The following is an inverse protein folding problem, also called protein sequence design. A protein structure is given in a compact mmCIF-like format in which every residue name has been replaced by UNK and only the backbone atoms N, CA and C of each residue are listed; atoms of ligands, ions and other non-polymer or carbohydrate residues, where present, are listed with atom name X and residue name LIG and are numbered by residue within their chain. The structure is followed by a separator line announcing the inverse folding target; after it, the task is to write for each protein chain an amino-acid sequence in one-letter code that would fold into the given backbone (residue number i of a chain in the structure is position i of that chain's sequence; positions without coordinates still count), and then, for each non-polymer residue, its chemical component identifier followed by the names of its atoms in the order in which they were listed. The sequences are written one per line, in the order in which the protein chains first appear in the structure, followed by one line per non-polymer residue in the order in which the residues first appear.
data_IF_915177358367
#
_entry.id   IF_915177358367
#
_cell.length_a   1.000
_cell.length_b   1.000
_cell.length_c   1.000
_cell.angle_alpha   90.00
_cell.angle_beta   90.00
_cell.angle_gamma   90.00
#
_symmetry.space_group_name_H-M   'P 1'
#
loop_
_entity.id
_entity.type
_entity.pdbx_description
1 polymer ?
#
# COMPACT_ATOMS: atom_id res chain seq x y z
N UNK A 1 19.16 1.14 1.25
CA UNK A 1 18.27 1.91 2.00
C UNK A 1 18.48 1.85 3.49
N UNK A 2 18.37 3.29 3.78
CA UNK A 2 18.94 3.15 5.35
C UNK A 2 17.71 2.69 6.13
N UNK A 3 17.84 1.62 7.37
CA UNK A 3 16.69 1.12 7.76
C UNK A 3 15.97 1.80 8.81
N UNK A 4 16.67 3.02 9.31
CA UNK A 4 16.22 4.46 9.79
C UNK A 4 15.26 4.84 9.37
N UNK A 5 14.82 5.01 8.09
CA UNK A 5 13.41 5.62 7.44
C UNK A 5 12.22 4.49 7.65
N UNK A 6 11.27 4.61 8.58
CA UNK A 6 10.14 3.61 8.38
C UNK A 6 9.19 3.34 7.02
N UNK A 7 9.52 4.27 5.82
CA UNK A 7 8.52 4.02 4.80
C UNK A 7 9.34 2.98 3.66
N UNK A 8 10.75 2.94 4.49
CA UNK A 8 11.37 1.67 3.81
C UNK A 8 10.90 0.57 4.71
N UNK A 9 10.94 0.31 6.19
CA UNK A 9 10.48 -0.56 6.68
C UNK A 9 9.22 -1.55 6.07
N UNK A 10 8.19 -0.74 6.08
CA UNK A 10 6.93 -0.83 5.60
C UNK A 10 7.03 -1.30 4.30
N UNK A 11 7.78 -0.42 3.52
CA UNK A 11 7.84 -0.54 1.78
C UNK A 11 8.61 -1.62 1.70
N UNK A 12 9.38 -2.18 2.44
CA UNK A 12 10.16 -3.44 2.46
C UNK A 12 9.20 -4.60 2.21
N UNK A 13 8.52 -5.10 3.46
CA UNK A 13 7.31 -5.77 3.64
C UNK A 13 6.23 -5.83 2.38
N UNK A 14 5.88 -5.11 1.49
CA UNK A 14 5.26 -4.74 0.66
C UNK A 14 5.88 -5.33 -0.51
N UNK A 15 7.08 -4.52 -0.76
CA UNK A 15 7.51 -4.92 -2.02
C UNK A 15 8.19 -6.38 -2.00
N UNK A 16 8.96 -6.65 -0.91
CA UNK A 16 9.60 -8.21 -0.75
C UNK A 16 8.74 -9.36 -0.85
N UNK A 17 7.23 -9.34 -0.06
CA UNK A 17 6.51 -10.08 -0.27
C UNK A 17 5.54 -10.47 -1.14
N UNK A 18 5.79 -9.39 -2.15
CA UNK A 18 5.36 -9.62 -3.45
C UNK A 18 6.15 -10.17 -4.03
N UNK A 19 7.51 -10.14 -4.29
CA UNK A 19 8.53 -10.11 -5.43
C UNK A 19 8.84 -11.85 -4.56
N UNK A 20 9.33 -12.65 -3.20
CA UNK A 20 8.81 -13.47 -2.89
C UNK A 20 8.05 -14.44 -3.50
N UNK A 21 6.87 -13.93 -3.05
CA UNK A 21 5.57 -14.89 -3.61
C UNK A 21 5.24 -15.02 -5.08
N UNK A 22 5.74 -14.07 -6.08
CA UNK A 22 5.96 -13.93 -7.43
C UNK A 22 7.39 -15.65 -7.76
N UNK A 23 8.44 -15.47 -7.36
CA UNK A 23 9.33 -16.64 -7.07
C UNK A 23 8.84 -17.62 -7.13
N UNK A 24 7.95 -17.99 -5.51
CA UNK A 24 7.47 -19.19 -5.09
C UNK A 24 6.42 -19.68 -6.11
N UNK A 25 5.26 -18.57 -6.40
CA UNK A 25 4.35 -18.78 -7.44
C UNK A 25 5.12 -19.58 -9.19
N UNK A 26 6.18 -19.39 -8.94
CA UNK A 26 6.62 -19.58 -10.30
C UNK A 26 6.13 -18.40 -11.19
N UNK A 27 5.58 -17.66 -10.60
CA UNK A 27 5.13 -16.33 -11.89
C UNK A 27 6.63 -15.59 -12.63
N UNK A 28 7.78 -15.30 -12.33
CA UNK A 28 8.80 -15.17 -12.91
C UNK A 28 9.14 -16.14 -14.04
N UNK A 29 8.50 -17.62 -13.88
CA UNK A 29 9.46 -18.81 -14.93
C UNK A 29 10.41 -19.42 -13.64
N UNK A 30 10.94 -20.14 -14.44
CA UNK A 30 12.10 -21.05 -13.76
C UNK A 30 13.41 -19.94 -13.62
N UNK A 31 13.36 -19.55 -12.42
CA UNK A 31 14.62 -18.56 -12.31
C UNK A 31 16.23 -19.58 -12.40
N UNK A 32 17.30 -19.11 -13.48
CA UNK A 32 18.35 -19.80 -13.66
C UNK A 32 19.28 -19.69 -12.52
N UNK A 33 19.12 -18.69 -11.29
CA UNK A 33 20.55 -18.47 -10.68
C UNK A 33 19.25 -18.17 -8.80
N UNK A 34 19.81 -18.45 -7.50
CA UNK A 34 19.32 -18.46 -6.33
C UNK A 34 19.41 -16.71 -6.30
N UNK A 35 18.00 -16.35 -5.38
CA UNK A 35 18.28 -14.82 -5.40
C UNK A 35 18.66 -14.83 -4.01
N UNK A 36 19.19 -14.01 -3.41
CA UNK A 36 20.02 -13.83 -2.25
C UNK A 36 19.14 -12.27 -1.84
N UNK A 37 18.81 -11.99 -0.46
CA UNK A 37 18.27 -10.55 -0.17
C UNK A 37 19.48 -10.23 1.20
N UNK A 38 20.00 -9.53 0.44
CA UNK A 38 21.05 -9.07 1.50
C UNK A 38 20.18 -8.14 2.72
N UNK A 39 21.15 -8.89 3.91
CA UNK A 39 20.66 -8.69 5.11
C UNK A 39 21.74 -7.37 6.09
N UNK A 40 20.91 -6.36 6.75
CA UNK A 40 21.98 -5.18 7.39
C UNK A 40 21.98 -6.10 9.25
N UNK A 41 23.11 -6.01 9.39
CA UNK A 41 22.54 -6.83 11.04
C UNK A 41 22.07 -6.06 12.08
N UNK A 42 22.34 -4.54 11.46
CA UNK A 42 21.57 -3.53 12.68
C UNK A 42 20.08 -4.06 11.83
N UNK A 43 19.14 -3.92 12.70
CA UNK A 43 17.70 -4.33 12.34
C UNK A 43 17.15 -5.77 11.66
N UNK A 44 18.29 -6.65 11.80
CA UNK A 44 18.18 -7.82 11.12
C UNK A 44 16.60 -8.57 11.57
N UNK A 45 16.43 -8.81 12.79
CA UNK A 45 15.44 -9.19 13.27
C UNK A 45 14.30 -9.10 12.72
N UNK A 46 14.00 -7.66 12.43
CA UNK A 46 12.37 -6.94 12.01
C UNK A 46 12.57 -7.34 10.94
N UNK A 47 13.09 -8.44 10.05
CA UNK A 47 13.13 -8.07 8.67
C UNK A 47 13.43 -10.08 8.05
N UNK A 48 13.06 -10.45 7.41
CA UNK A 48 13.34 -11.88 6.50
C UNK A 48 13.61 -11.89 5.06
N UNK A 49 14.86 -12.68 5.38
CA UNK A 49 15.47 -12.09 3.84
C UNK A 49 15.79 -14.18 3.25
N UNK A 50 14.60 -14.50 2.97
CA UNK A 50 14.54 -15.21 2.18
C UNK A 50 12.93 -15.85 2.05
N UNK A 51 12.52 -17.08 0.97
CA UNK A 51 11.21 -17.42 1.23
C UNK A 51 11.15 -18.43 2.24
N UNK A 52 11.95 -19.01 2.56
CA UNK A 52 12.16 -19.54 3.69
C UNK A 52 12.06 -18.89 5.14
N UNK A 53 12.57 -17.84 4.97
CA UNK A 53 12.94 -17.33 6.81
C UNK A 53 10.96 -16.26 6.32
N UNK A 54 10.88 -16.07 5.38
CA UNK A 54 9.36 -15.10 5.50
C UNK A 54 8.04 -16.24 5.71
N UNK A 55 8.33 -17.24 5.17
CA UNK A 55 7.27 -18.11 5.10
C UNK A 55 7.37 -18.99 6.49
N UNK A 56 8.62 -18.94 7.34
CA UNK A 56 8.44 -19.34 8.49
C UNK A 56 7.59 -18.13 9.65
N UNK A 57 8.11 -16.22 9.13
CA UNK A 57 7.92 -15.82 10.22
C UNK A 57 6.47 -15.61 9.76
N UNK A 58 5.88 -15.19 8.33
CA UNK A 58 4.73 -14.34 8.11
C UNK A 58 4.09 -15.29 7.22
N UNK A 59 3.88 -16.62 7.20
CA UNK A 59 3.08 -17.66 6.55
C UNK A 59 1.70 -17.00 5.60
N UNK A 60 1.13 -16.50 7.01
CA UNK A 60 -0.21 -15.54 6.36
C UNK A 60 -0.27 -14.78 4.85
N UNK A 61 0.89 -13.59 4.95
CA UNK A 61 1.23 -12.91 3.65
C UNK A 61 1.87 -13.44 2.50
N UNK A 62 2.50 -14.27 2.73
CA UNK A 62 3.43 -14.93 1.57
C UNK A 62 1.75 -16.26 1.10
N UNK A 63 1.06 -16.65 1.87
CA UNK A 63 -0.01 -17.30 1.15
C UNK A 63 -1.53 -16.12 0.65
N UNK A 64 -1.16 -15.02 1.07
CA UNK A 64 -2.38 -14.15 0.62
C UNK A 64 -1.73 -13.37 -1.09
N UNK A 65 -0.16 -12.87 -0.87
CA UNK A 65 0.53 -12.57 -2.21
C UNK A 65 0.71 -13.31 -3.26
N UNK A 66 1.05 -15.02 -2.88
CA UNK A 66 0.96 -16.45 -4.02
C UNK A 66 -0.64 -16.38 -4.65
N UNK A 67 -1.79 -16.38 -3.79
CA UNK A 67 -3.37 -16.19 -4.16
C UNK A 67 -3.03 -15.46 -5.35
N UNK A 68 -2.74 -14.12 -5.38
CA UNK A 68 -2.64 -12.82 -6.42
C UNK A 68 -1.59 -13.68 -7.66
N UNK A 69 -0.62 -13.81 -7.43
CA UNK A 69 -0.14 -14.56 -8.48
C UNK A 69 -0.71 -15.96 -9.44
N UNK A 70 -1.18 -16.69 -8.29
CA UNK A 70 -1.69 -18.05 -9.12
C UNK A 70 -3.15 -17.56 -9.46
N UNK A 71 -3.81 -16.54 -9.11
CA UNK A 71 -4.95 -15.62 -9.86
C UNK A 71 -4.28 -15.61 -11.60
N UNK A 72 -3.43 -14.96 -11.59
CA UNK A 72 -2.99 -14.11 -12.59
C UNK A 72 -2.62 -15.69 -13.83
N UNK A 73 -1.48 -16.05 -13.28
CA UNK A 73 -1.45 -17.29 -14.05
C UNK A 73 -2.80 -18.61 -14.14
N UNK A 74 -3.37 -18.39 -13.68
CA UNK A 74 -4.78 -19.64 -14.06
C UNK A 74 -5.44 -18.86 -15.39
N UNK A 75 -5.29 -17.10 -15.74
CA UNK A 75 -5.64 -17.21 -16.69
C UNK A 75 -5.71 -17.33 -17.52
N UNK A 76 -6.12 -17.48 -18.96
CA UNK A 76 -6.68 -18.23 -20.27
C UNK A 76 -6.57 -16.81 -21.17
N UNK A 77 -5.74 -16.88 -22.54
CA UNK A 77 -5.25 -16.55 -23.50
C UNK A 77 -6.19 -15.95 -24.33
N UNK A 78 -7.42 -14.99 -24.62
CA UNK A 78 -8.65 -15.35 -25.30
C UNK A 78 -8.03 -14.27 -26.57
N UNK A 79 -7.29 -13.61 -26.60
CA UNK A 79 -6.77 -12.78 -27.91
C UNK A 79 -5.06 -12.44 -28.12
N UNK A 80 -4.40 -12.14 -29.43
CA UNK A 80 -3.52 -11.45 -29.34
C UNK A 80 -3.45 -10.33 -30.33
N UNK A 81 -2.57 -9.02 -29.80
CA UNK A 81 -3.00 -8.04 -30.33
C UNK A 81 -1.32 -7.57 -30.36
N UNK A 82 -0.95 -7.40 -31.93
CA UNK A 82 0.40 -6.49 -32.11
C UNK A 82 1.50 -7.64 -31.42
N UNK A 83 1.26 -9.44 -30.89
CA UNK A 83 1.96 -9.50 -30.46
C UNK A 83 2.17 -9.66 -28.96
N UNK A 84 1.49 -8.88 -28.56
CA UNK A 84 0.96 -8.78 -26.87
C UNK A 84 -0.29 -9.83 -26.81
N UNK A 85 -0.11 -10.55 -25.79
CA UNK A 85 -1.61 -11.72 -25.62
C UNK A 85 -2.52 -10.54 -24.54
N UNK A 86 -3.67 -10.99 -24.70
CA UNK A 86 -4.54 -10.49 -23.84
C UNK A 86 -5.42 -11.77 -22.98
N UNK A 87 -5.37 -11.62 -21.57
CA UNK A 87 -5.87 -12.60 -20.48
C UNK A 87 -7.13 -12.24 -20.05
N UNK A 88 -7.49 -13.29 -19.99
CA UNK A 88 -9.67 -12.55 -19.68
C UNK A 88 -9.50 -12.38 -18.21
N UNK A 89 -8.49 -11.68 -17.35
CA UNK A 89 -8.62 -11.35 -16.78
C UNK A 89 -9.99 -10.50 -15.47
N UNK A 90 -10.41 -10.90 -14.86
CA UNK A 90 -11.49 -9.96 -13.98
C UNK A 90 -10.40 -9.24 -13.52
N UNK A 91 -10.43 -7.86 -13.72
CA UNK A 91 -9.96 -7.00 -13.12
C UNK A 91 -9.99 -6.41 -11.77
N UNK A 92 -11.39 -6.63 -11.56
CA UNK A 92 -11.79 -5.70 -10.14
C UNK A 92 -11.22 -7.60 -9.19
N UNK A 93 -11.55 -8.92 -9.77
CA UNK A 93 -10.57 -9.62 -9.18
C UNK A 93 -9.02 -9.65 -8.88
N UNK A 94 -8.70 -8.91 -9.90
CA UNK A 94 -6.87 -9.00 -9.45
C UNK A 94 -6.71 -7.98 -8.40
N UNK A 95 -7.34 -6.55 -8.75
CA UNK A 95 -7.06 -5.89 -8.07
C UNK A 95 -7.46 -5.52 -6.47
N UNK A 96 -8.30 -6.69 -6.47
CA UNK A 96 -8.62 -7.10 -4.90
C UNK A 96 -7.49 -7.86 -4.49
N UNK A 97 -7.53 -8.82 -5.07
CA UNK A 97 -6.16 -9.96 -4.46
C UNK A 97 -4.69 -9.29 -4.19
N UNK A 98 -4.65 -8.09 -4.76
CA UNK A 98 -3.35 -7.26 -4.70
C UNK A 98 -3.22 -6.35 -3.88
N UNK A 99 -5.09 -5.43 -3.84
CA UNK A 99 -4.80 -4.94 -2.33
C UNK A 99 -5.23 -6.01 -1.03
N UNK A 100 -5.49 -6.78 -0.91
CA UNK A 100 -5.19 -7.89 0.16
C UNK A 100 -4.18 -8.39 0.31
N UNK A 101 -3.20 -8.20 -0.12
CA UNK A 101 -1.42 -8.81 -0.07
C UNK A 101 -0.70 -7.72 0.60
N UNK A 102 -0.81 -6.44 -0.19
CA UNK A 102 -1.14 -5.05 0.24
C UNK A 102 -1.08 -4.76 1.69
N UNK A 103 -2.35 -4.83 2.17
CA UNK A 103 -2.78 -4.87 3.14
C UNK A 103 -1.97 -5.99 4.33
N UNK A 104 -1.91 -6.95 4.18
CA UNK A 104 -1.89 -8.20 4.85
C UNK A 104 -0.09 -7.95 5.09
N UNK A 105 0.60 -7.09 4.20
CA UNK A 105 2.17 -6.31 4.27
C UNK A 105 1.91 -5.36 5.24
N UNK A 106 1.19 -5.01 5.00
CA UNK A 106 0.70 -3.13 6.44
C UNK A 106 0.73 -3.85 7.69
N UNK A 107 -0.12 -4.64 7.47
CA UNK A 107 -0.73 -5.19 9.32
C UNK A 107 0.37 -5.81 10.02
N UNK A 108 1.21 -6.81 9.54
CA UNK A 108 2.50 -7.06 9.86
C UNK A 108 3.08 -5.99 10.08
N UNK A 109 4.01 -5.05 9.06
CA UNK A 109 4.54 -4.26 9.30
C UNK A 109 4.43 -2.98 10.06
N UNK A 110 3.18 -2.60 9.87
CA UNK A 110 2.73 -1.45 11.48
C UNK A 110 3.60 -1.46 12.13
N UNK A 111 2.76 -2.16 13.25
CA UNK A 111 3.36 -2.52 14.78
C UNK A 111 4.78 -2.56 15.11
N UNK A 112 5.87 -3.04 13.97
CA UNK A 112 7.16 -3.07 13.97
C UNK A 112 7.97 -1.89 14.27
N UNK A 113 7.20 -0.93 12.92
CA UNK A 113 8.04 -0.11 12.68
C UNK A 113 7.10 1.53 13.62
N UNK A 114 6.15 1.08 14.31
CA UNK A 114 4.89 2.48 15.05
C UNK A 114 6.00 3.38 15.87
N UNK A 115 6.90 3.38 16.28
CA UNK A 115 7.66 3.91 17.16
C UNK A 115 8.53 5.10 16.70
N UNK A 116 8.47 6.02 17.01
CA UNK A 116 8.84 7.32 16.71
C UNK A 116 10.47 7.62 16.15
N UNK A 117 11.06 6.51 17.13
CA UNK A 117 12.77 6.03 16.79
C UNK A 117 13.11 5.81 14.84
N UNK A 118 12.02 5.18 14.51
CA UNK A 118 11.91 5.14 13.33
C UNK A 118 11.60 6.18 11.90
N UNK A 119 11.61 7.48 12.47
CA UNK A 119 11.54 8.81 11.72
C UNK A 119 11.84 9.50 12.34
N UNK A 120 12.40 11.02 11.11
CA UNK A 120 12.81 12.05 11.45
C UNK A 120 12.05 12.89 12.41
N UNK A 121 10.91 12.61 12.81
CA UNK A 121 9.97 13.95 13.83
C UNK A 121 8.62 13.07 13.92
N UNK A 122 8.22 13.24 15.20
CA UNK A 122 6.91 12.82 15.08
C UNK A 122 5.64 13.14 14.53
N UNK A 123 5.70 14.27 13.85
CA UNK A 123 4.87 14.56 12.99
C UNK A 123 4.94 13.69 11.69
N UNK A 124 6.25 13.54 11.26
CA UNK A 124 6.27 12.63 10.27
C UNK A 124 5.77 11.29 10.45
N UNK A 125 5.72 10.72 11.49
CA UNK A 125 5.14 9.71 12.01
C UNK A 125 3.83 9.44 12.04
N UNK A 126 3.13 10.14 12.60
CA UNK A 126 1.47 10.64 12.65
C UNK A 126 0.97 10.73 11.15
N UNK A 127 1.68 11.59 10.32
CA UNK A 127 1.19 11.89 8.93
C UNK A 127 1.40 9.98 8.24
N UNK A 128 2.01 9.65 8.43
CA UNK A 128 2.43 8.07 7.90
C UNK A 128 1.27 6.73 8.70
N UNK A 129 1.10 7.37 9.84
CA UNK A 129 0.26 6.20 10.24
C UNK A 129 -1.30 6.78 9.87
N UNK A 130 -1.94 8.18 9.92
CA UNK A 130 -2.89 8.65 9.28
C UNK A 130 -3.15 8.15 8.16
N UNK A 131 -1.84 8.11 6.99
CA UNK A 131 -1.61 7.73 5.59
C UNK A 131 -2.56 5.96 5.88
N UNK A 132 -1.54 5.67 6.09
CA UNK A 132 -2.01 3.95 6.22
C UNK A 132 -3.24 3.77 6.39
N UNK A 133 -3.83 4.75 7.05
CA UNK A 133 -5.13 4.06 7.80
C UNK A 133 -6.38 4.77 6.70
N UNK A 134 -5.95 6.07 5.94
CA UNK A 134 -6.38 6.40 4.48
C UNK A 134 -6.75 5.24 3.71
N UNK A 135 -5.24 4.68 3.66
CA UNK A 135 -5.21 3.56 2.43
C UNK A 135 -6.04 2.59 2.27
N UNK A 136 -6.94 2.08 3.84
CA UNK A 136 -7.56 1.27 4.00
C UNK A 136 -8.88 1.68 3.68
N UNK A 137 -9.12 2.89 3.11
CA UNK A 137 -10.44 3.11 2.34
C UNK A 137 -10.30 3.05 0.84
N UNK A 138 -9.22 3.21 0.50
CA UNK A 138 -8.50 2.67 -0.74
C UNK A 138 -8.93 1.68 -1.47
N UNK A 139 -7.99 0.58 -0.37
CA UNK A 139 -8.00 -0.82 -0.80
C UNK A 139 -9.80 -1.17 -0.64
N UNK A 140 -10.45 -0.72 -0.04
CA UNK A 140 -12.04 -1.00 0.18
C UNK A 140 -12.83 -0.73 -1.35
N UNK A 141 -12.21 0.33 -1.49
CA UNK A 141 -12.86 0.86 -2.95
C UNK A 141 -11.99 0.53 -4.48
N UNK A 142 -10.87 -0.71 -4.29
CA UNK A 142 -10.57 -1.51 -4.90
C UNK A 142 -9.74 0.15 -5.79
N UNK A 143 -9.33 1.04 -5.51
CA UNK A 143 -9.02 1.48 -6.21
C UNK A 143 -8.08 1.60 -7.12
N UNK A 144 -7.86 2.30 -8.24
CA UNK A 144 -7.17 1.29 -9.08
C UNK A 144 -5.63 1.76 -9.71
N UNK A 145 -4.56 1.17 -9.47
CA UNK A 145 -3.44 0.86 -9.35
C UNK A 145 -2.55 1.40 -10.38
N UNK A 146 -3.55 2.03 -11.74
CA UNK A 146 -2.87 1.90 -12.74
C UNK A 146 -1.66 3.25 -12.64
N UNK A 147 -0.80 3.35 -13.41
CA UNK A 147 0.33 3.97 -13.45
C UNK A 147 -0.34 5.44 -13.65
N UNK A 148 -1.23 6.18 -14.37
CA UNK A 148 -1.81 7.25 -14.35
C UNK A 148 -2.24 7.81 -12.60
N UNK A 149 -3.36 6.82 -12.41
CA UNK A 149 -3.09 7.52 -11.24
C UNK A 149 -2.89 7.01 -9.81
N UNK A 150 -1.73 5.94 -10.17
CA UNK A 150 -0.74 5.80 -9.34
C UNK A 150 -0.10 7.35 -8.81
N UNK A 151 0.67 7.99 -10.64
CA UNK A 151 1.33 9.29 -10.59
C UNK A 151 0.53 10.31 -9.87
N UNK A 152 -0.84 10.26 -10.07
CA UNK A 152 -1.66 11.93 -9.31
C UNK A 152 -1.71 11.72 -8.04
N UNK A 153 -1.81 10.31 -7.39
CA UNK A 153 -1.31 10.03 -6.02
C UNK A 153 0.24 10.48 -5.40
N UNK A 154 1.08 10.40 -5.86
CA UNK A 154 2.02 10.82 -5.92
C UNK A 154 2.42 12.29 -5.94
N UNK A 155 1.41 13.01 -6.90
CA UNK A 155 1.58 14.48 -6.18
C UNK A 155 1.05 15.43 -5.61
N UNK A 156 0.44 14.47 -4.95
CA UNK A 156 -0.01 14.45 -3.31
C UNK A 156 0.62 14.74 -1.76
N UNK A 157 1.61 13.68 -2.70
CA UNK A 157 2.49 13.26 -1.42
C UNK A 157 3.59 14.80 -1.10
N UNK A 158 4.29 14.30 0.76
CA UNK A 158 5.18 15.67 0.93
C UNK A 158 6.22 15.02 0.00
N UNK A 159 6.73 16.57 -0.67
CA UNK A 159 8.10 16.50 -1.35
C UNK A 159 9.53 16.27 -0.71
N UNK A 160 9.00 16.16 0.96
CA UNK A 160 10.05 16.53 2.55
C UNK A 160 9.48 15.55 2.97
N UNK A 161 10.28 14.69 3.73
CA UNK A 161 9.84 14.62 5.22
C UNK A 161 9.52 15.66 5.78
N UNK A 162 8.52 15.62 6.82
CA UNK A 162 7.49 16.53 7.66
C UNK A 162 8.68 16.58 9.58
N UNK A 163 8.67 17.64 9.45
CA UNK A 163 9.17 18.27 10.70
C UNK A 163 8.39 19.03 11.60
N UNK A 164 8.46 18.76 13.03
CA UNK A 164 7.40 19.39 14.21
C UNK A 164 6.97 20.42 13.99
N UNK A 165 7.84 21.24 13.04
CA UNK A 165 7.24 22.96 12.93
C UNK A 165 5.82 22.32 11.79
N UNK A 166 5.53 21.66 11.03
CA UNK A 166 4.73 21.37 10.11
C UNK A 166 3.45 21.07 10.96
N UNK A 167 3.73 20.31 12.20
CA UNK A 167 2.17 20.03 12.96
C UNK A 167 1.30 20.56 13.10
N UNK A 168 1.45 22.19 13.45
CA UNK A 168 0.07 22.64 13.14
C UNK A 168 -0.43 23.65 12.62
N UNK A 169 0.90 24.03 11.47
CA UNK A 169 0.85 25.42 10.34
C UNK A 169 1.69 24.49 9.28
N UNK A 170 0.88 24.32 8.12
CA UNK A 170 1.38 23.67 7.10
C UNK A 170 2.59 24.86 6.34
N UNK A 171 3.93 24.94 6.01
CA UNK A 171 4.74 25.54 5.78
C UNK A 171 4.25 25.80 3.71
N UNK A 172 4.78 27.42 4.08
CA UNK A 172 4.10 28.00 2.65
C UNK A 172 4.65 27.43 1.39
N UNK A 173 5.71 26.46 1.70
CA UNK A 173 6.67 25.73 0.59
C UNK A 173 5.63 24.43 0.32
N UNK A 174 4.94 23.82 0.59
CA UNK A 174 3.87 22.80 0.93
C UNK A 174 3.14 23.11 -0.70
N UNK A 175 2.64 22.52 -1.55
CA UNK A 175 1.69 22.48 -2.46
C UNK A 175 0.52 22.81 -2.17
N UNK A 176 -0.76 22.74 -2.58
CA UNK A 176 -2.46 22.64 -2.67
C UNK A 176 -2.34 21.45 -2.44
N UNK A 177 -1.63 20.51 -3.42
CA UNK A 177 -2.17 19.40 -3.43
C UNK A 177 -1.79 18.69 -2.28
N UNK A 178 -0.05 19.09 -1.84
CA UNK A 178 0.17 18.06 -0.45
C UNK A 178 -0.25 18.14 0.81
N UNK A 179 -0.95 20.22 0.94
CA UNK A 179 -1.39 20.44 2.33
C UNK A 179 -2.63 19.70 2.06
N UNK A 180 -3.53 19.43 0.87
CA UNK A 180 -4.93 18.53 0.91
C UNK A 180 -4.77 17.02 1.40
N UNK A 181 -3.53 16.14 1.12
CA UNK A 181 -3.64 15.21 1.22
C UNK A 181 -3.03 14.98 2.75
N UNK A 182 -1.95 15.71 3.54
CA UNK A 182 -1.83 15.53 4.71
C UNK A 182 -3.04 15.97 5.09
N UNK A 183 -3.67 17.21 5.30
CA UNK A 183 -5.27 17.50 5.93
C UNK A 183 -5.99 16.18 6.14
N UNK A 184 -6.58 16.03 4.63
CA UNK A 184 -7.51 14.93 4.95
C UNK A 184 -6.94 13.24 5.38
N UNK A 185 -5.67 13.16 5.01
CA UNK A 185 -5.16 11.66 5.90
C UNK A 185 -5.58 11.86 7.48
N UNK A 186 -5.49 13.24 8.06
CA UNK A 186 -5.54 13.53 9.47
C UNK A 186 -6.81 13.29 9.53
N UNK A 187 -7.88 13.98 8.91
CA UNK A 187 -9.16 14.15 9.63
C UNK A 187 -10.01 13.09 8.96
N UNK A 188 -9.77 12.28 8.06
CA UNK A 188 -10.03 10.91 7.91
C UNK A 188 -9.76 9.92 9.28
N UNK A 189 -8.15 9.64 9.57
CA UNK A 189 -8.17 9.14 10.77
C UNK A 189 -8.53 9.66 12.07
N UNK A 190 -9.09 10.65 12.39
CA UNK A 190 -9.41 11.96 13.37
C UNK A 190 -11.15 10.98 13.36
N UNK A 191 -11.79 11.63 12.49
CA UNK A 191 -13.64 10.91 11.96
C UNK A 191 -13.06 9.46 12.28
N UNK A 192 -12.18 8.57 11.82
CA UNK A 192 -12.48 7.13 12.01
C UNK A 192 -12.11 7.08 13.54
N UNK A 193 -11.28 7.63 14.42
CA UNK A 193 -11.01 7.19 15.80
C UNK A 193 -12.61 7.44 16.33
N UNK A 194 -12.47 8.72 16.55
CA UNK A 194 -13.81 9.74 17.20
C UNK A 194 -15.01 8.23 17.07
N UNK A 195 -15.39 7.90 15.88
CA UNK A 195 -16.11 6.84 15.87
C UNK A 195 -16.35 5.24 16.11
N UNK A 196 -14.52 5.07 16.93
CA UNK A 196 -14.45 3.83 17.25
C UNK A 196 -14.10 3.16 16.17
N UNK A 197 -13.90 3.26 15.08
CA UNK A 197 -13.64 2.52 13.88
C UNK A 197 -14.92 2.22 13.03
N UNK A 198 -15.80 2.57 13.41
CA UNK A 198 -16.98 2.45 12.98
C UNK A 198 -17.38 2.75 11.52
N UNK A 199 -16.45 4.10 10.92
CA UNK A 199 -16.66 4.82 9.41
C UNK A 199 -15.88 4.00 8.80
N UNK A 200 -14.81 3.45 8.61
CA UNK A 200 -14.19 2.34 8.10
C UNK A 200 -14.88 1.19 8.17
N UNK A 201 -15.48 0.78 9.30
CA UNK A 201 -16.46 -0.70 8.67
C UNK A 201 -17.54 -0.51 8.19
N UNK A 202 -18.60 0.65 8.19
CA UNK A 202 -19.16 1.08 7.37
C UNK A 202 -18.84 0.78 5.55
N UNK A 203 -17.99 2.11 5.59
CA UNK A 203 -17.30 1.74 4.49
C UNK A 203 -16.42 0.56 4.07
N UNK A 204 -16.10 -0.02 4.68
CA UNK A 204 -15.79 -1.28 4.09
C UNK A 204 -17.19 -2.21 3.34
N UNK A 205 -18.10 -2.64 4.28
CA UNK A 205 -19.53 -2.93 4.14
C UNK A 205 -20.09 -2.46 2.79
N UNK A 206 -20.18 -1.09 2.50
CA UNK A 206 -20.71 -0.40 1.32
C UNK A 206 -19.83 -0.84 -0.20
N UNK A 207 -18.22 -1.19 0.22
CA UNK A 207 -17.51 -1.63 -0.81
C UNK A 207 -17.69 -2.73 -1.52
N UNK A 208 -18.40 -3.48 -1.13
CA UNK A 208 -18.98 -4.96 -1.01
C UNK A 208 -19.58 -4.60 -2.83
N UNK A 209 -20.47 -3.46 -2.75
CA UNK A 209 -20.74 -3.19 -4.09
C UNK A 209 -20.39 -2.69 -4.71
N UNK A 210 -20.45 -3.14 -6.36
CA UNK A 210 -19.59 -2.82 -7.67
C UNK A 210 -19.92 -0.98 -8.11
N UNK A 211 -21.30 -0.64 -7.74
CA UNK A 211 -21.88 0.58 -7.48
C UNK A 211 -21.22 1.59 -6.44
N UNK A 212 -20.76 1.26 -5.19
CA UNK A 212 -20.73 1.56 -4.27
C UNK A 212 -19.13 1.47 -4.49
N UNK A 213 -18.35 1.00 -5.16
CA UNK A 213 -17.22 1.06 -5.32
C UNK A 213 -16.41 2.43 -6.76
N UNK A 214 -17.18 2.36 -7.10
CA UNK A 214 -17.09 3.25 -8.29
C UNK A 214 -17.22 4.61 -7.84
N UNK A 215 -18.52 4.95 -6.91
CA UNK A 215 -18.66 6.05 -6.39
C UNK A 215 -17.28 6.40 -5.44
N UNK A 216 -17.20 5.71 -4.35
CA UNK A 216 -16.22 5.44 -3.43
C UNK A 216 -14.74 5.75 -4.31
N UNK A 217 -15.05 5.25 -5.11
CA UNK A 217 -13.57 6.00 -6.55
C UNK A 217 -13.53 7.39 -6.61
N UNK A 218 -14.52 7.82 -6.60
CA UNK A 218 -14.41 9.08 -7.16
C UNK A 218 -14.84 9.89 -6.37
N UNK A 219 -14.96 10.07 -4.91
CA UNK A 219 -14.45 10.43 -3.83
C UNK A 219 -13.58 10.17 -3.35
N UNK A 220 -12.45 9.28 -3.37
CA UNK A 220 -11.39 9.07 -3.13
C UNK A 220 -10.82 10.56 -4.24
N UNK A 221 -10.43 10.18 -5.50
CA UNK A 221 -10.33 11.01 -6.19
C UNK A 221 -10.36 12.46 -6.29
N UNK A 222 -11.52 12.93 -6.01
CA UNK A 222 -12.20 14.86 -5.38
C UNK A 222 -11.69 14.91 -4.39
N UNK A 223 -11.19 13.97 -3.26
CA UNK A 223 -10.86 14.58 -1.89
C UNK A 223 -9.25 14.63 -1.69
N UNK A 224 -8.43 14.08 -2.49
CA UNK A 224 -7.43 13.81 -2.51
C UNK A 224 -6.08 14.40 -3.20
N UNK A 225 -7.49 14.20 -4.90
CA UNK A 225 -5.87 14.35 -6.03
C UNK A 225 -6.15 15.99 -6.88
N UNK A 226 -7.75 16.73 -6.36
CA UNK A 226 -8.60 17.84 -6.66
C UNK A 226 -9.07 18.36 -5.72
N UNK A 227 -8.06 19.21 -4.68
CA UNK A 227 -8.53 19.84 -3.77
C UNK A 227 -9.89 21.13 -3.93
N UNK A 228 -10.99 21.19 -3.43
CA UNK A 228 -11.87 21.82 -3.98
C UNK A 228 -11.44 23.39 -3.57
N UNK A 229 -12.43 23.81 -4.62
CA UNK A 229 -11.57 25.56 -4.56
C UNK A 229 -12.16 26.50 -3.26
#
# INVERSE_FOLDING_TARGET
MSPSYFFTGISYYVVMMYFLAAIESEFLGSLPYEVELLSREEYRSNFCYSIEECRAAHPQIMDIANRFYKYLLSRKIVSTTSGIPQYDTDEDTAIFKMWAAHQAAIDVAKPMFSDVSFYSSETERDFTMDFLLAAEFFEAALYRPYFQSSAEFLVGFPHRLLTDQDRNVLMSNFSRREKALITVAKLTTKINKSTGGLLLTIWKKLMTSKFARATGRFFIKRLLLIPIE
#
